data_IF_615784540194
#
_entry.id   IF_615784540194
#
_cell.length_a   1.000
_cell.length_b   1.000
_cell.length_c   1.000
_cell.angle_alpha   90.00
_cell.angle_beta   90.00
_cell.angle_gamma   90.00
#
_symmetry.space_group_name_H-M   'P 1'
#
loop_
_entity.id
_entity.type
_entity.pdbx_description
1 polymer ?
#
# COMPACT_ATOMS: atom_id res chain seq x y z
N UNK A 1 21.74 -6.54 14.30
CA UNK A 1 21.97 -7.68 13.43
C UNK A 1 22.66 -7.25 12.35
N UNK A 2 23.21 -8.04 11.00
CA UNK A 2 23.53 -8.03 9.51
C UNK A 2 22.54 -8.03 8.82
N UNK A 3 22.32 -6.96 8.17
CA UNK A 3 21.23 -6.46 7.15
C UNK A 3 20.99 -7.49 6.50
N UNK A 4 22.06 -8.14 5.64
CA UNK A 4 21.03 -9.56 4.84
C UNK A 4 20.53 -10.78 5.71
N UNK A 5 21.55 -11.16 6.98
CA UNK A 5 20.39 -12.41 7.88
C UNK A 5 19.24 -11.78 7.62
N UNK A 6 18.60 -10.22 8.38
CA UNK A 6 17.61 -9.90 8.98
C UNK A 6 16.66 -10.39 7.62
N UNK A 7 17.20 -9.71 6.38
CA UNK A 7 16.20 -9.63 4.90
C UNK A 7 16.01 -11.23 4.48
N UNK A 8 17.24 -11.80 4.33
CA UNK A 8 16.19 -13.36 4.98
C UNK A 8 15.52 -14.17 5.54
N UNK A 9 15.51 -13.84 6.73
CA UNK A 9 14.41 -14.13 7.89
C UNK A 9 13.12 -13.54 7.42
N UNK A 10 13.28 -12.35 7.11
CA UNK A 10 12.12 -11.71 6.20
C UNK A 10 11.47 -12.19 5.75
N UNK A 11 12.34 -12.74 4.48
CA UNK A 11 11.41 -13.32 3.43
C UNK A 11 11.39 -14.91 3.74
N UNK A 12 11.78 -15.47 4.55
CA UNK A 12 11.52 -16.85 5.02
C UNK A 12 10.15 -16.92 5.97
N UNK A 13 10.34 -15.99 6.78
CA UNK A 13 9.23 -16.10 7.54
C UNK A 13 7.97 -15.44 7.48
N UNK A 14 7.74 -13.88 6.74
CA UNK A 14 6.73 -13.24 6.26
C UNK A 14 6.21 -13.07 5.14
N UNK A 15 7.58 -13.03 3.65
CA UNK A 15 6.78 -13.47 2.86
C UNK A 15 6.84 -14.68 2.21
N UNK A 16 7.25 -15.57 2.65
CA UNK A 16 7.01 -17.18 2.30
C UNK A 16 5.45 -17.65 2.45
N UNK A 17 5.36 -16.97 4.08
CA UNK A 17 4.10 -17.78 4.75
C UNK A 17 3.11 -16.83 5.09
N UNK A 18 3.14 -16.01 6.10
CA UNK A 18 2.40 -15.14 6.88
C UNK A 18 1.58 -13.88 6.42
N UNK A 19 2.12 -12.79 5.88
CA UNK A 19 1.66 -11.98 5.09
C UNK A 19 1.24 -12.89 3.70
N UNK A 20 0.90 -13.57 2.63
CA UNK A 20 0.59 -14.45 1.80
C UNK A 20 -0.34 -14.90 2.04
N UNK A 21 -0.66 -15.66 3.59
CA UNK A 21 -1.96 -16.07 4.22
C UNK A 21 -2.66 -15.24 4.14
N UNK A 22 -2.56 -13.89 4.44
CA UNK A 22 -3.54 -12.65 4.98
C UNK A 22 -2.92 -12.19 5.89
N UNK A 23 -2.04 -12.19 6.75
CA UNK A 23 -1.33 -11.65 8.39
C UNK A 23 -1.03 -10.57 7.45
N UNK A 24 -0.30 -10.02 8.70
CA UNK A 24 -0.12 -8.41 8.87
C UNK A 24 0.61 -7.78 9.55
N UNK A 25 1.92 -7.44 9.46
CA UNK A 25 3.12 -7.16 10.65
C UNK A 25 3.81 -5.47 10.03
N UNK A 26 4.06 -4.85 11.23
CA UNK A 26 4.96 -3.58 11.29
C UNK A 26 6.08 -3.74 12.07
N UNK A 27 7.17 -3.58 11.20
CA UNK A 27 8.50 -3.24 11.41
C UNK A 27 9.20 -2.67 11.45
N UNK A 28 9.93 -1.96 12.53
CA UNK A 28 10.80 -0.97 12.30
C UNK A 28 12.24 -1.50 12.27
N UNK A 29 12.54 -0.92 10.85
CA UNK A 29 14.31 -1.52 10.61
C UNK A 29 14.61 -0.10 10.99
N UNK A 30 15.87 0.24 12.15
CA UNK A 30 16.42 0.93 12.53
C UNK A 30 18.25 0.96 11.64
N UNK A 31 18.50 1.63 10.59
CA UNK A 31 20.13 1.42 10.03
C UNK A 31 20.84 2.01 11.05
N UNK A 32 21.83 1.61 11.52
CA UNK A 32 23.09 2.20 12.18
C UNK A 32 23.75 3.54 12.04
N UNK A 33 23.59 2.93 10.25
CA UNK A 33 24.50 4.14 9.25
C UNK A 33 23.53 4.44 8.28
N UNK A 34 23.81 5.63 7.44
CA UNK A 34 23.15 6.19 6.31
C UNK A 34 23.39 4.98 5.31
N UNK A 35 24.56 4.24 4.81
CA UNK A 35 24.87 3.47 3.50
C UNK A 35 23.84 2.06 3.90
N UNK A 36 23.89 1.63 5.36
CA UNK A 36 22.80 0.53 5.42
C UNK A 36 21.48 0.83 5.33
N UNK A 37 20.71 2.17 5.09
CA UNK A 37 19.50 2.31 4.50
C UNK A 37 19.01 2.14 3.50
N UNK A 38 19.58 2.44 2.55
CA UNK A 38 19.38 2.12 0.94
C UNK A 38 18.99 0.80 0.53
N UNK A 39 20.00 0.38 1.60
CA UNK A 39 20.24 -1.40 1.14
C UNK A 39 18.83 -2.28 1.63
N UNK A 40 18.45 -1.48 3.22
CA UNK A 40 17.55 -2.09 3.53
C UNK A 40 16.25 -1.77 2.90
N UNK A 41 16.06 -0.79 2.26
CA UNK A 41 14.65 -1.15 1.62
C UNK A 41 14.50 -1.29 0.45
N UNK A 42 16.13 -1.29 -0.50
CA UNK A 42 15.86 -2.10 -1.54
C UNK A 42 15.93 -3.72 -1.50
N UNK A 43 16.79 -4.07 -0.50
CA UNK A 43 16.68 -5.50 -0.31
C UNK A 43 15.23 -6.03 0.21
N UNK A 44 14.47 -5.15 0.90
CA UNK A 44 13.23 -5.78 1.14
C UNK A 44 12.02 -5.88 0.04
N UNK A 45 12.54 -4.15 -0.97
CA UNK A 45 11.17 -4.82 -1.98
C UNK A 45 11.94 -5.53 -3.07
N UNK A 46 13.15 -5.86 -3.05
CA UNK A 46 13.86 -6.87 -4.10
C UNK A 46 13.05 -8.14 -4.16
N UNK A 47 13.30 -8.67 -3.17
CA UNK A 47 12.61 -9.76 -1.94
C UNK A 47 11.11 -9.82 -2.12
N UNK A 48 10.46 -8.76 -1.85
CA UNK A 48 8.94 -8.54 -2.10
C UNK A 48 8.37 -8.94 -3.71
N UNK A 49 8.71 -7.79 -4.84
CA UNK A 49 8.70 -8.13 -5.86
C UNK A 49 8.88 -9.58 -6.12
N UNK A 50 10.25 -10.10 -5.87
CA UNK A 50 10.43 -11.59 -6.37
C UNK A 50 8.87 -12.32 -5.61
N UNK A 51 8.79 -12.30 -4.85
CA UNK A 51 7.67 -12.84 -3.79
C UNK A 51 6.69 -12.75 -4.47
N UNK A 52 6.25 -12.26 -5.54
CA UNK A 52 4.97 -11.73 -5.83
C UNK A 52 3.72 -11.11 -5.32
N UNK A 53 4.92 -10.01 -4.17
CA UNK A 53 4.19 -8.20 -3.59
C UNK A 53 3.87 -7.57 -4.69
N UNK A 54 3.01 -6.67 -4.24
CA UNK A 54 3.00 -5.43 -4.85
C UNK A 54 3.86 -4.50 -3.72
N UNK A 55 4.83 -3.93 -4.00
CA UNK A 55 6.04 -2.64 -2.97
C UNK A 55 5.32 -1.91 -3.78
N UNK A 56 5.54 -0.55 -2.71
CA UNK A 56 4.78 0.89 -2.39
C UNK A 56 5.99 1.39 -1.34
N UNK A 57 6.18 2.65 -1.88
CA UNK A 57 6.92 3.18 -1.08
C UNK A 57 6.89 4.77 -0.75
N UNK A 58 7.29 5.20 0.01
CA UNK A 58 6.87 6.64 0.82
C UNK A 58 7.94 7.15 1.22
N UNK A 59 8.80 8.42 0.83
CA UNK A 59 9.46 9.10 1.85
C UNK A 59 9.26 10.24 2.27
N UNK A 60 9.20 10.17 3.54
CA UNK A 60 8.80 11.39 4.85
C UNK A 60 9.64 12.75 4.47
N UNK A 61 10.71 12.81 3.69
CA UNK A 61 11.08 13.79 3.26
C UNK A 61 10.56 14.77 1.98
N UNK A 62 9.62 13.80 1.31
CA UNK A 62 8.77 14.38 -0.07
C UNK A 62 7.46 14.28 0.14
N UNK A 63 6.86 13.62 1.55
CA UNK A 63 5.60 13.22 1.42
C UNK A 63 5.44 13.40 2.83
N UNK A 64 4.37 14.31 3.49
CA UNK A 64 4.12 14.66 4.57
C UNK A 64 3.17 13.56 5.41
N UNK A 65 4.02 12.34 5.97
CA UNK A 65 3.56 11.21 5.99
C UNK A 65 2.10 10.76 7.29
N UNK A 66 2.40 12.27 8.30
CA UNK A 66 1.50 12.15 9.63
C UNK A 66 0.31 12.76 8.60
N UNK A 67 -0.18 12.93 7.61
CA UNK A 67 -1.36 13.42 6.90
C UNK A 67 -1.82 12.02 6.17
N UNK A 68 -2.50 10.97 6.74
CA UNK A 68 -2.74 9.64 5.81
C UNK A 68 -2.96 9.93 4.65
N UNK A 69 -4.13 10.93 4.32
CA UNK A 69 -4.76 11.69 2.62
C UNK A 69 -3.48 12.06 2.07
N UNK A 70 -2.61 12.11 2.67
CA UNK A 70 -1.33 12.54 1.59
C UNK A 70 -0.12 11.12 1.75
N UNK A 71 -0.06 10.29 2.35
CA UNK A 71 0.67 8.92 2.10
C UNK A 71 -0.36 8.04 1.20
N UNK A 72 -1.98 8.37 1.36
CA UNK A 72 -2.57 7.65 0.21
C UNK A 72 -1.98 7.27 -0.92
N UNK A 73 -2.43 9.11 -1.36
CA UNK A 73 -2.29 9.45 -3.09
C UNK A 73 -0.97 9.22 -2.84
N UNK A 74 0.55 9.14 -2.13
CA UNK A 74 1.89 8.67 -2.58
C UNK A 74 2.13 7.20 -3.12
N UNK A 75 1.14 6.50 -2.29
CA UNK A 75 0.97 5.21 -2.36
C UNK A 75 0.42 5.10 -3.64
N UNK A 76 -0.79 5.74 -4.06
CA UNK A 76 -1.93 5.06 -5.20
C UNK A 76 -1.11 6.13 -6.23
N UNK A 77 -0.13 6.54 -6.17
CA UNK A 77 0.51 6.86 -7.77
C UNK A 77 1.39 5.71 -8.33
N UNK A 78 1.86 4.49 -7.44
CA UNK A 78 2.93 3.79 -7.64
C UNK A 78 1.85 2.76 -8.16
N UNK A 79 0.67 2.45 -8.15
CA UNK A 79 -0.46 1.53 -8.33
C UNK A 79 -0.79 1.67 -9.34
N UNK A 80 -0.76 0.23 -10.47
CA UNK A 80 -0.78 0.41 -12.12
C UNK A 80 -2.28 0.09 -12.11
N UNK A 81 -3.43 0.58 -11.62
CA UNK A 81 -4.91 0.98 -11.57
C UNK A 81 -5.26 0.20 -12.87
N UNK A 82 -4.95 0.55 -14.38
CA UNK A 82 -5.35 -0.19 -15.65
C UNK A 82 -4.97 -1.31 -15.09
N UNK A 83 -3.78 -2.44 -14.86
CA UNK A 83 -3.22 -3.56 -15.21
C UNK A 83 -3.96 -4.19 -13.85
N UNK A 84 -3.92 -3.54 -12.71
CA UNK A 84 -5.25 -4.36 -12.08
C UNK A 84 -6.79 -4.51 -12.01
N UNK A 85 -6.86 -3.49 -13.12
CA UNK A 85 -8.48 -3.84 -13.44
C UNK A 85 -8.35 -5.10 -14.45
N UNK A 86 -7.20 -5.01 -15.28
CA UNK A 86 -7.27 -6.00 -16.35
C UNK A 86 -7.68 -7.45 -15.52
N UNK A 87 -6.34 -7.21 -15.15
CA UNK A 87 -6.00 -8.85 -13.88
C UNK A 87 -7.77 -9.28 -12.90
N UNK A 88 -8.37 -7.95 -12.85
CA UNK A 88 -9.60 -8.59 -12.20
C UNK A 88 -10.52 -9.46 -12.89
N UNK A 89 -10.41 -8.38 -14.34
CA UNK A 89 -11.62 -8.95 -15.04
C UNK A 89 -10.88 -10.54 -15.83
N UNK A 90 -10.01 -10.86 -15.67
CA UNK A 90 -9.30 -11.93 -16.01
C UNK A 90 -9.69 -13.19 -15.36
N UNK A 91 -9.48 -12.83 -13.94
CA UNK A 91 -10.01 -13.45 -13.13
C UNK A 91 -11.40 -13.93 -13.22
N UNK A 92 -12.46 -12.59 -12.97
CA UNK A 92 -13.74 -12.58 -12.93
C UNK A 92 -14.26 -13.58 -14.07
N UNK A 93 -13.93 -13.33 -15.44
CA UNK A 93 -13.95 -13.87 -16.69
C UNK A 93 -13.33 -16.09 -16.43
N UNK A 94 -12.40 -16.19 -15.44
CA UNK A 94 -12.28 -17.56 -15.50
C UNK A 94 -13.13 -17.80 -14.22
N UNK A 95 -13.91 -16.80 -13.16
CA UNK A 95 -15.07 -17.25 -12.47
C UNK A 95 -16.29 -17.92 -13.20
N UNK A 96 -16.03 -17.22 -13.86
CA UNK A 96 -17.83 -17.25 -14.80
C UNK A 96 -17.48 -18.37 -16.09
N UNK A 97 -16.15 -19.01 -16.22
CA UNK A 97 -15.93 -20.50 -16.96
C UNK A 97 -15.40 -19.94 -18.10
N UNK A 98 -15.44 -18.34 -18.47
CA UNK A 98 -14.68 -18.14 -19.89
C UNK A 98 -13.30 -18.26 -19.31
N UNK A 99 -12.83 -18.55 -21.08
CA UNK A 99 -11.19 -18.73 -21.43
C UNK A 99 -10.51 -17.12 -21.43
N UNK A 100 -10.06 -16.85 -20.53
CA UNK A 100 -9.39 -15.53 -20.49
C UNK A 100 -9.06 -14.75 -22.05
N UNK A 101 -8.42 -13.66 -22.22
CA UNK A 101 -8.32 -13.54 -23.88
C UNK A 101 -6.79 -12.99 -23.46
N UNK A 102 -5.96 -13.73 -24.75
CA UNK A 102 -4.83 -12.34 -24.89
C UNK A 102 -4.58 -10.87 -24.68
N UNK A 103 -3.72 -10.78 -24.36
CA UNK A 103 -3.13 -8.95 -24.19
C UNK A 103 -3.44 -8.59 -26.02
N UNK A 104 -4.14 -7.16 -25.86
CA UNK A 104 -4.23 -6.55 -26.98
C UNK A 104 -4.97 -5.45 -26.80
N UNK A 105 -5.26 -4.41 -28.33
CA UNK A 105 -5.39 -2.93 -28.11
C UNK A 105 -6.89 -3.03 -28.19
N UNK A 106 -7.86 -4.09 -28.51
CA UNK A 106 -9.27 -4.15 -28.40
C UNK A 106 -10.15 -4.33 -27.09
N UNK A 107 -10.81 -3.68 -27.00
CA UNK A 107 -11.67 -3.76 -25.45
C UNK A 107 -12.14 -5.04 -25.41
N UNK A 108 -11.64 -5.20 -23.68
CA UNK A 108 -11.85 -6.56 -22.84
C UNK A 108 -12.96 -7.51 -23.37
N UNK A 109 -13.97 -6.97 -23.72
CA UNK A 109 -15.44 -8.06 -23.60
C UNK A 109 -15.31 -8.57 -25.22
N UNK A 110 -14.55 -7.39 -26.04
CA UNK A 110 -15.08 -8.14 -27.75
C UNK A 110 -13.49 -9.28 -27.75
N UNK A 111 -12.39 -9.03 -26.93
CA UNK A 111 -11.60 -10.17 -27.14
C UNK A 111 -11.90 -11.42 -26.21
N UNK A 112 -12.85 -11.59 -25.58
CA UNK A 112 -13.50 -12.36 -24.58
C UNK A 112 -14.34 -13.14 -25.74
N UNK A 113 -15.11 -12.42 -26.33
CA UNK A 113 -15.93 -12.73 -27.05
C UNK A 113 -15.25 -13.34 -28.18
N UNK A 114 -14.04 -13.28 -28.52
CA UNK A 114 -13.43 -14.13 -29.65
C UNK A 114 -12.94 -15.15 -28.94
N UNK A 115 -12.35 -15.19 -27.94
CA UNK A 115 -11.51 -16.04 -27.11
C UNK A 115 -12.50 -17.50 -26.77
N UNK A 116 -13.73 -17.04 -27.02
CA UNK A 116 -14.43 -17.95 -26.43
C UNK A 116 -16.22 -18.80 -27.49
N UNK A 117 -15.57 -17.93 -28.99
CA UNK A 117 -16.34 -17.62 -29.61
C UNK A 117 -18.38 -17.60 -29.42
N UNK A 118 -18.10 -16.55 -28.71
CA UNK A 118 -19.36 -15.44 -28.05
C UNK A 118 -19.48 -14.25 -28.45
N UNK A 119 -20.80 -13.83 -28.44
CA UNK A 119 -20.92 -12.31 -28.78
C UNK A 119 -20.98 -11.51 -27.83
N UNK A 120 -20.27 -10.71 -27.93
CA UNK A 120 -19.47 -9.28 -27.28
C UNK A 120 -20.96 -8.82 -26.54
N UNK A 121 -22.33 -8.50 -27.34
CA UNK A 121 -23.47 -7.73 -26.90
C UNK A 121 -24.11 -8.85 -25.60
N UNK A 122 -23.72 -10.21 -25.48
CA UNK A 122 -23.85 -11.19 -24.67
C UNK A 122 -23.35 -11.32 -23.41
N UNK A 123 -22.20 -11.06 -23.52
CA UNK A 123 -21.00 -10.95 -22.51
C UNK A 123 -20.85 -9.64 -21.63
N UNK A 124 -21.49 -8.41 -22.22
CA UNK A 124 -20.89 -6.99 -21.91
C UNK A 124 -21.75 -6.91 -20.12
N UNK A 125 -22.86 -7.41 -20.56
CA UNK A 125 -24.25 -7.25 -19.98
C UNK A 125 -24.24 -8.57 -18.66
N UNK A 126 -23.39 -9.53 -18.89
CA UNK A 126 -23.00 -10.58 -18.02
C UNK A 126 -21.92 -9.89 -16.69
N UNK A 127 -20.90 -9.74 -17.66
CA UNK A 127 -19.89 -9.21 -17.07
C UNK A 127 -20.00 -8.07 -16.13
N UNK A 128 -20.85 -7.22 -16.36
CA UNK A 128 -21.26 -5.93 -15.57
C UNK A 128 -22.16 -6.26 -14.70
N UNK A 129 -23.06 -7.53 -14.70
CA UNK A 129 -24.14 -7.99 -13.93
C UNK A 129 -23.01 -8.52 -12.44
N UNK A 130 -21.88 -9.42 -13.14
CA UNK A 130 -20.89 -10.10 -12.21
C UNK A 130 -20.15 -9.09 -11.55
N UNK A 131 -19.86 -7.93 -12.42
CA UNK A 131 -19.03 -7.06 -11.29
C UNK A 131 -19.75 -6.16 -10.44
N UNK A 132 -21.19 -5.86 -10.38
CA UNK A 132 -21.95 -5.24 -9.46
C UNK A 132 -22.47 -6.55 -8.38
N UNK A 133 -22.16 -7.60 -8.32
CA UNK A 133 -22.30 -8.45 -7.57
C UNK A 133 -20.89 -8.38 -6.73
N UNK A 134 -19.90 -8.60 -7.56
CA UNK A 134 -18.67 -8.86 -7.12
C UNK A 134 -17.67 -8.09 -6.58
N UNK A 135 -17.69 -6.84 -6.73
CA UNK A 135 -16.56 -5.57 -6.33
C UNK A 135 -17.82 -4.42 -5.95
N UNK A 136 -18.92 -4.14 -6.67
CA UNK A 136 -19.65 -3.11 -6.07
C UNK A 136 -20.99 -3.16 -5.06
N UNK A 137 -21.00 -4.74 -4.58
CA UNK A 137 -21.66 -5.09 -3.23
C UNK A 137 -20.43 -5.08 -2.50
N UNK A 138 -18.98 -5.50 -2.06
CA UNK A 138 -18.24 -6.23 -1.81
C UNK A 138 -18.40 -4.50 -0.82
N UNK A 139 -18.49 -5.74 0.85
CA UNK A 139 -18.75 -4.80 1.86
C UNK A 139 -17.58 -4.45 2.91
N UNK A 140 -16.33 -5.71 2.12
CA UNK A 140 -14.48 -5.38 2.94
C UNK A 140 -14.31 -4.12 2.65
N UNK A 141 -14.43 -3.60 1.10
CA UNK A 141 -14.18 -2.28 0.47
C UNK A 141 -14.93 -0.96 1.04
N UNK A 142 -13.93 -0.41 1.63
CA UNK A 142 -14.80 1.21 1.08
C UNK A 142 -15.93 1.88 0.53
N UNK A 143 -16.47 2.14 0.34
CA UNK A 143 -17.96 2.65 -0.37
C UNK A 143 -17.48 3.21 -1.96
N UNK A 144 -16.70 4.63 -1.79
CA UNK A 144 -16.14 5.16 -2.54
C UNK A 144 -14.84 4.48 -3.61
N UNK A 145 -14.21 3.79 -2.57
CA UNK A 145 -13.01 2.92 -3.69
C UNK A 145 -13.78 1.82 -4.32
N UNK A 146 -15.06 0.79 -3.75
CA UNK A 146 -15.36 -0.23 -4.48
C UNK A 146 -16.48 0.11 -5.77
N UNK A 147 -16.85 1.52 -4.92
CA UNK A 147 -17.53 2.32 -6.86
C UNK A 147 -16.65 2.73 -8.04
N UNK A 148 -15.28 3.24 -7.82
CA UNK A 148 -13.85 3.34 -8.38
C UNK A 148 -13.34 1.98 -9.30
N UNK A 149 -12.83 1.43 -8.30
CA UNK A 149 -13.07 0.25 -9.05
C UNK A 149 -13.86 -0.42 -9.65
N UNK A 150 -15.11 -0.26 -9.41
CA UNK A 150 -16.57 -0.96 -10.37
C UNK A 150 -16.37 -0.24 -11.74
N UNK A 151 -16.21 1.08 -11.73
CA UNK A 151 -16.15 2.00 -12.60
C UNK A 151 -14.56 2.02 -13.47
N UNK A 152 -13.37 1.60 -12.95
CA UNK A 152 -12.32 1.19 -13.70
C UNK A 152 -12.51 -0.13 -14.60
N UNK A 153 -12.89 -0.94 -13.84
CA UNK A 153 -13.07 -2.18 -14.45
C UNK A 153 -13.97 -2.39 -15.43
N UNK A 154 -14.85 -1.32 -15.44
CA UNK A 154 -15.74 -1.13 -16.85
C UNK A 154 -15.33 -0.56 -17.77
N UNK A 155 -14.46 0.39 -17.48
CA UNK A 155 -14.00 1.21 -18.35
C UNK A 155 -12.67 0.23 -19.33
N UNK A 156 -12.38 -0.38 -18.91
CA UNK A 156 -11.48 -1.65 -19.14
C UNK A 156 -12.46 -2.40 -20.07
N UNK A 157 -13.41 -2.61 -19.38
CA UNK A 157 -14.26 -4.10 -19.97
C UNK A 157 -14.73 -3.35 -21.63
N UNK A 158 -15.37 -2.17 -22.02
CA UNK A 158 -16.10 -1.17 -22.58
C UNK A 158 -14.91 -0.84 -23.37
N UNK A 159 -14.02 -0.08 -23.10
CA UNK A 159 -12.67 0.41 -23.87
C UNK A 159 -13.42 1.75 -24.21
N UNK A 160 -12.68 2.19 -25.88
CA UNK A 160 -13.12 3.29 -26.10
C UNK A 160 -12.71 4.63 -25.44
N UNK A 161 -13.05 6.03 -26.08
CA UNK A 161 -12.69 7.28 -25.68
C UNK A 161 -13.33 7.49 -24.59
N UNK A 162 -14.79 7.03 -24.29
CA UNK A 162 -15.45 7.38 -22.83
C UNK A 162 -14.80 6.49 -21.60
N UNK A 163 -14.23 5.20 -21.89
CA UNK A 163 -13.28 4.02 -21.16
C UNK A 163 -12.20 4.95 -20.84
N UNK A 164 -11.37 5.59 -21.35
CA UNK A 164 -10.41 6.15 -21.49
C UNK A 164 -10.08 7.40 -20.58
N UNK A 165 -11.06 8.00 -20.47
CA UNK A 165 -11.59 9.32 -20.01
C UNK A 165 -12.00 9.03 -18.71
N UNK A 166 -12.49 7.73 -18.34
CA UNK A 166 -12.88 7.30 -16.91
C UNK A 166 -12.01 6.89 -16.39
N UNK A 167 -10.55 6.01 -16.71
CA UNK A 167 -9.48 6.13 -16.29
C UNK A 167 -8.75 6.72 -16.02
N UNK A 168 -8.87 7.88 -17.13
CA UNK A 168 -7.95 8.91 -16.25
C UNK A 168 -8.68 9.57 -15.18
N UNK A 169 -10.09 10.04 -15.17
CA UNK A 169 -10.25 11.01 -14.15
C UNK A 169 -10.03 10.07 -12.73
N UNK A 170 -10.54 8.91 -12.97
CA UNK A 170 -10.53 8.01 -11.35
C UNK A 170 -9.33 8.07 -10.99
N UNK A 171 -8.09 7.61 -11.85
CA UNK A 171 -7.00 7.86 -11.44
C UNK A 171 -6.53 9.31 -11.04
N UNK A 172 -6.57 10.33 -11.61
CA UNK A 172 -6.46 11.30 -10.80
C UNK A 172 -7.12 11.68 -9.25
N UNK A 173 -8.15 11.11 -8.73
CA UNK A 173 -8.83 11.23 -7.81
C UNK A 173 -8.10 10.47 -6.96
N UNK A 174 -7.99 9.08 -7.26
CA UNK A 174 -7.15 8.01 -6.40
C UNK A 174 -5.22 8.87 -6.15
N UNK A 175 -4.92 9.30 -6.83
CA UNK A 175 -3.70 10.10 -6.87
C UNK A 175 -3.79 11.13 -6.34
N UNK A 176 -4.82 12.08 -6.09
CA UNK A 176 -4.84 13.39 -5.45
C UNK A 176 -4.70 14.80 -6.45
N UNK A 177 -4.59 14.15 -8.22
CA UNK A 177 -3.80 14.78 -9.00
C UNK A 177 -4.66 16.03 -9.14
N UNK A 178 -6.57 15.35 -8.89
CA UNK A 178 -7.33 16.20 -9.20
C UNK A 178 -8.08 15.88 -8.02
N UNK A 179 -8.69 16.73 -7.02
CA UNK A 179 -9.26 17.23 -5.73
C UNK A 179 -10.88 17.08 -5.97
N UNK A 180 -10.95 17.95 -7.10
CA UNK A 180 -12.48 18.36 -7.19
C UNK A 180 -13.87 17.00 -7.13
N UNK A 181 -14.12 17.00 -5.87
CA UNK A 181 -15.48 16.33 -6.38
C UNK A 181 -16.30 16.24 -7.61
N UNK A 182 -16.56 17.54 -8.28
CA UNK A 182 -17.04 17.55 -9.14
C UNK A 182 -16.77 16.49 -10.89
N UNK A 183 -15.46 16.58 -10.06
CA UNK A 183 -14.41 15.76 -11.82
C UNK A 183 -15.48 13.95 -11.54
N UNK A 184 -15.70 13.89 -10.49
CA UNK A 184 -15.88 12.18 -10.20
C UNK A 184 -17.25 11.97 -9.86
N UNK A 185 -18.49 13.25 -9.41
CA UNK A 185 -19.61 12.80 -9.33
C UNK A 185 -20.04 12.06 -10.46
N UNK A 186 -20.42 12.15 -11.95
CA UNK A 186 -20.71 11.83 -12.34
C UNK A 186 -20.20 9.90 -12.56
N UNK A 187 -19.19 9.73 -11.88
CA UNK A 187 -18.86 8.16 -11.93
C UNK A 187 -19.71 7.55 -10.20
N UNK A 188 -20.56 8.42 -9.81
CA UNK A 188 -21.04 8.19 -8.35
C UNK A 188 -20.08 7.88 -7.12
N UNK A 189 -19.20 8.53 -7.26
CA UNK A 189 -17.74 8.91 -6.05
C UNK A 189 -18.42 10.46 -5.68
N UNK A 190 -18.86 10.51 -4.59
CA UNK A 190 -19.72 11.79 -3.78
C UNK A 190 -18.36 12.27 -2.78
N UNK A 191 -16.99 12.09 -2.75
CA UNK A 191 -16.55 12.14 -1.33
C UNK A 191 -14.86 12.72 -1.90
N UNK A 192 -14.18 13.69 -1.54
CA UNK A 192 -12.71 14.00 -1.78
C UNK A 192 -12.13 12.72 -0.59
N UNK A 193 -10.84 12.40 -1.03
CA UNK A 193 -10.19 11.51 -0.07
C UNK A 193 -9.14 12.61 -0.04
N UNK A 194 -9.26 12.08 1.93
CA UNK A 194 -9.39 13.39 3.26
C UNK A 194 -8.69 12.34 3.93
N UNK A 195 -8.27 12.82 5.08
CA UNK A 195 -7.49 12.11 6.86
C UNK A 195 -8.91 11.58 7.47
N UNK A 196 -10.09 11.17 6.89
CA UNK A 196 -10.88 11.05 7.78
C UNK A 196 -11.33 9.66 6.87
N UNK A 197 -11.00 9.66 5.79
CA UNK A 197 -11.55 8.43 4.46
C UNK A 197 -9.99 7.51 3.98
N UNK A 198 -8.91 7.98 4.14
CA UNK A 198 -8.00 7.84 3.45
C UNK A 198 -7.51 6.42 3.67
N UNK A 199 -7.79 6.43 5.46
CA UNK A 199 -7.28 5.03 6.21
C UNK A 199 -8.13 4.04 5.48
N UNK A 200 -9.11 4.22 5.47
CA UNK A 200 -10.18 3.17 4.69
C UNK A 200 -10.17 3.19 3.43
N UNK A 201 -9.67 3.87 2.37
CA UNK A 201 -9.07 3.66 1.19
C UNK A 201 -8.09 2.55 1.10
N UNK A 202 -7.13 2.93 2.06
CA UNK A 202 -5.74 2.21 2.24
C UNK A 202 -6.15 1.10 2.22
N UNK A 203 -6.67 0.81 3.53
CA UNK A 203 -7.42 -0.90 4.01
C UNK A 203 -7.83 -1.96 2.73
N UNK A 204 -8.68 -0.97 1.94
CA UNK A 204 -9.22 -1.31 0.62
C UNK A 204 -8.35 -1.57 -0.30
N UNK A 205 -7.39 -0.41 -1.01
CA UNK A 205 -5.97 -0.90 -1.66
C UNK A 205 -5.76 -2.20 -1.68
N UNK A 206 -5.19 -2.50 -0.36
CA UNK A 206 -4.42 -4.13 0.03
C UNK A 206 -4.79 -4.90 -0.10
N UNK A 207 -6.88 -4.87 0.07
CA UNK A 207 -7.61 -5.76 0.28
C UNK A 207 -7.59 -6.52 -1.48
N UNK A 208 -7.98 -5.13 -2.26
CA UNK A 208 -8.07 -5.22 -3.71
C UNK A 208 -6.91 -6.05 -4.49
N UNK A 209 -5.34 -5.07 -4.24
CA UNK A 209 -4.40 -6.09 -4.43
C UNK A 209 -4.33 -7.41 -4.47
N UNK A 210 -4.27 -7.82 -3.28
CA UNK A 210 -4.54 -9.54 -3.14
C UNK A 210 -5.86 -10.30 -4.20
N UNK A 211 -6.70 -9.22 -4.26
CA UNK A 211 -7.89 -9.94 -5.32
C UNK A 211 -7.38 -9.67 -6.81
N UNK A 212 -6.92 -8.91 -7.02
CA UNK A 212 -5.77 -8.90 -8.14
C UNK A 212 -4.66 -9.97 -8.71
N UNK A 213 -4.46 -11.09 -7.79
CA UNK A 213 -3.25 -11.91 -7.50
C UNK A 213 -1.97 -11.23 -7.48
N UNK A 214 -2.10 -10.53 -6.29
CA UNK A 214 -0.46 -10.36 -5.90
C UNK A 214 -0.90 -11.27 -4.49
N UNK A 215 0.20 -11.44 -4.16
CA UNK A 215 0.58 -12.59 -2.77
C UNK A 215 -0.16 -11.79 -1.55
N UNK A 216 0.21 -10.17 -1.73
CA UNK A 216 0.10 -9.28 -0.64
C UNK A 216 0.75 -7.46 -1.07
N UNK A 217 0.93 -6.85 0.08
CA UNK A 217 1.37 -5.52 -0.48
C UNK A 217 2.62 -5.65 0.89
N UNK A 218 3.84 -5.08 0.48
CA UNK A 218 4.99 -4.43 0.98
C UNK A 218 4.87 -2.79 0.93
N UNK A 219 4.25 -2.17 1.99
CA UNK A 219 4.91 -0.67 2.19
C UNK A 219 5.92 -0.67 2.72
N UNK A 220 6.96 0.46 2.13
CA UNK A 220 7.98 0.74 2.73
C UNK A 220 8.12 2.11 2.78
N UNK A 221 7.67 2.50 3.95
CA UNK A 221 8.28 4.13 5.35
C UNK A 221 9.32 4.72 5.09
N UNK A 222 10.31 5.05 4.44
CA UNK A 222 11.23 6.04 4.64
C UNK A 222 10.79 7.21 6.06
N UNK A 223 11.07 7.01 6.89
CA UNK A 223 10.89 8.15 8.24
C UNK A 223 11.92 8.83 8.64
N UNK A 224 13.04 8.54 8.15
CA UNK A 224 14.54 9.03 8.47
C UNK A 224 14.22 10.55 8.80
N UNK A 225 13.43 11.41 8.05
CA UNK A 225 13.26 13.04 8.23
C UNK A 225 12.44 13.49 9.54
N UNK A 226 11.34 12.63 10.15
CA UNK A 226 10.95 12.50 10.92
C UNK A 226 11.53 12.89 11.94
N UNK A 227 12.92 13.02 12.20
CA UNK A 227 13.52 13.02 13.42
C UNK A 227 13.92 13.85 13.60
N UNK A 228 14.49 14.84 12.43
CA UNK A 228 15.33 15.79 11.99
C UNK A 228 14.96 17.19 12.80
N UNK A 229 15.95 17.51 13.95
CA UNK A 229 15.48 18.50 14.54
C UNK A 229 15.55 20.11 13.85
N UNK A 230 16.39 20.40 13.48
CA UNK A 230 16.23 21.62 12.13
C UNK A 230 15.99 21.52 11.20
N UNK A 231 15.32 22.14 10.36
CA UNK A 231 14.81 22.51 9.02
C UNK A 231 16.24 22.82 8.60
N UNK A 232 16.11 21.48 6.98
CA UNK A 232 17.36 21.75 6.71
C UNK A 232 17.41 22.43 5.56
N UNK A 233 16.15 23.31 4.81
CA UNK A 233 16.18 24.37 4.16
C UNK A 233 16.02 23.40 2.64
N UNK A 234 16.46 21.83 2.31
CA UNK A 234 16.08 21.42 1.41
C UNK A 234 15.23 21.61 0.28
N UNK A 235 14.12 22.16 0.49
CA UNK A 235 12.63 22.09 -0.04
C UNK A 235 12.09 20.64 0.37
N UNK A 236 12.61 20.24 1.18
CA UNK A 236 12.22 18.47 1.49
C UNK A 236 10.76 19.17 2.27
N UNK A 237 9.88 17.76 2.95
CA UNK A 237 9.02 17.91 3.70
C UNK A 237 9.81 18.59 5.39
N UNK A 238 9.36 19.62 6.47
CA UNK A 238 10.01 19.47 7.61
C UNK A 238 9.22 19.38 8.45
N UNK A 239 9.17 18.12 9.77
CA UNK A 239 8.43 18.09 10.72
C UNK A 239 8.35 18.94 11.67
N UNK A 240 7.29 19.49 12.41
CA UNK A 240 7.38 20.61 13.68
C UNK A 240 7.06 18.95 14.86
N UNK A 241 7.48 19.86 16.22
CA UNK A 241 6.92 18.78 17.09
C UNK A 241 5.96 17.93 17.17
N UNK A 242 4.69 18.73 16.50
CA UNK A 242 3.11 18.21 16.14
C UNK A 242 2.87 17.34 15.55
N UNK A 243 3.93 17.57 14.20
CA UNK A 243 3.97 16.63 12.75
C UNK A 243 4.93 15.45 13.21
N UNK A 244 5.54 15.58 14.11
CA UNK A 244 6.20 14.41 14.72
C UNK A 244 5.25 13.26 15.39
N UNK A 245 4.75 14.12 16.22
CA UNK A 245 3.60 13.17 16.87
C UNK A 245 2.79 12.90 16.23
N UNK A 246 1.67 13.65 15.62
CA UNK A 246 0.86 12.90 14.38
C UNK A 246 1.40 11.86 13.71
N UNK A 247 2.75 12.12 13.06
CA UNK A 247 3.01 11.10 12.78
C UNK A 247 3.47 9.40 13.75
N UNK A 248 3.92 9.73 14.82
CA UNK A 248 4.35 8.55 15.75
C UNK A 248 2.66 8.41 15.94
N UNK A 249 1.75 8.73 15.89
CA UNK A 249 0.02 8.66 15.89
C UNK A 249 -0.14 7.65 15.01
N UNK A 250 0.34 8.04 13.76
CA UNK A 250 -0.22 7.31 12.75
C UNK A 250 0.58 6.08 12.77
N UNK A 251 1.45 5.65 13.17
CA UNK A 251 2.38 4.63 13.51
C UNK A 251 2.06 3.32 14.16
N UNK A 252 1.27 4.18 15.71
CA UNK A 252 0.61 3.46 16.81
C UNK A 252 0.01 3.13 15.86
N UNK A 253 -0.94 3.49 15.61
CA UNK A 253 -2.70 3.46 14.80
C UNK A 253 -2.67 1.99 13.56
N UNK A 254 -1.44 2.01 12.56
CA UNK A 254 -0.99 0.83 11.95
C UNK A 254 -0.63 -0.30 12.67
N UNK A 255 -0.03 -0.36 14.04
CA UNK A 255 0.28 -1.24 14.78
C UNK A 255 -1.22 -1.59 15.19
N UNK A 256 -2.04 -1.06 16.21
CA UNK A 256 -2.65 -1.51 16.48
C UNK A 256 -3.67 -1.76 16.16
N UNK A 257 -3.93 -1.42 14.31
CA UNK A 257 -5.31 -1.60 13.45
C UNK A 257 -4.34 -3.09 12.51
N UNK A 258 -3.54 -3.80 12.69
CA UNK A 258 -2.84 -4.93 11.70
C UNK A 258 -4.21 -5.99 11.36
N UNK A 259 -5.04 -5.94 12.26
CA UNK A 259 -6.01 -6.96 12.14
C UNK A 259 -7.03 -6.34 10.60
N UNK A 260 -6.46 -5.06 10.39
CA UNK A 260 -7.33 -4.36 8.93
C UNK A 260 -6.42 -4.56 7.78
N UNK A 261 -5.05 -4.61 8.08
CA UNK A 261 -4.22 -4.51 7.25
C UNK A 261 -3.96 -5.76 6.28
N UNK A 262 -4.92 -6.61 5.60
CA UNK A 262 -5.01 -7.74 5.06
C UNK A 262 -3.67 -8.13 4.05
N UNK A 263 -2.69 -9.00 4.70
CA UNK A 263 -1.65 -9.58 3.91
C UNK A 263 -0.86 -8.18 3.36
N UNK A 264 -0.32 -7.57 4.65
CA UNK A 264 0.53 -6.44 4.35
C UNK A 264 1.45 -6.42 5.75
N UNK A 265 2.90 -6.30 4.77
CA UNK A 265 4.06 -6.17 5.31
C UNK A 265 4.20 -4.30 5.43
N UNK A 266 3.86 -3.66 6.84
CA UNK A 266 4.52 -2.48 6.90
C UNK A 266 5.92 -2.69 7.43
N UNK A 267 6.92 -1.98 6.63
CA UNK A 267 8.70 -1.58 6.93
C UNK A 267 8.69 -0.03 7.42
N UNK A 268 9.30 0.39 8.92
CA UNK A 268 9.25 1.39 8.41
C UNK A 268 11.02 1.72 9.15
N UNK A 269 11.40 2.54 8.13
CA UNK A 269 12.68 2.62 8.20
C UNK A 269 12.89 3.48 8.51
N UNK A 270 12.97 4.56 10.34
CA UNK A 270 13.22 5.71 10.72
C UNK A 270 15.03 5.81 10.74
N UNK A 271 15.20 6.59 11.27
CA UNK A 271 16.48 7.43 11.71
C UNK A 271 17.21 6.74 12.50
N UNK A 272 18.76 7.31 13.08
CA UNK A 272 18.89 6.44 13.97
C UNK A 272 18.35 7.17 15.42
N UNK A 273 18.46 8.03 15.57
CA UNK A 273 17.67 8.89 16.57
C UNK A 273 16.20 8.57 16.83
N UNK A 274 15.14 7.78 16.43
CA UNK A 274 14.33 6.94 16.55
C UNK A 274 14.22 6.03 17.65
N UNK A 275 15.36 5.63 17.75
CA UNK A 275 15.79 4.97 19.57
C UNK A 275 15.72 5.33 20.67
N UNK A 276 16.07 6.66 20.91
CA UNK A 276 16.02 7.67 22.05
C UNK A 276 14.77 7.78 22.54
N UNK A 277 14.94 6.90 23.89
CA UNK A 277 13.87 6.70 24.94
C UNK A 277 13.36 8.06 25.93
N UNK A 278 14.13 9.19 25.79
CA UNK A 278 14.30 10.36 26.88
C UNK A 278 13.24 11.19 26.42
N UNK A 279 12.90 11.93 27.30
CA UNK A 279 11.76 13.34 27.06
C UNK A 279 12.24 14.29 26.76
N UNK A 280 11.44 14.65 25.57
CA UNK A 280 11.98 15.74 25.52
C UNK A 280 13.03 15.91 24.04
N UNK A 281 13.65 14.32 23.73
CA UNK A 281 14.01 14.42 22.41
C UNK A 281 13.32 14.17 20.89
N UNK A 282 13.51 13.82 19.81
CA UNK A 282 12.61 13.83 18.80
C UNK A 282 12.57 11.62 18.68
N UNK A 283 12.80 11.24 19.40
CA UNK A 283 12.97 9.63 19.67
C UNK A 283 11.30 8.80 19.95
N UNK A 284 11.00 8.38 19.40
CA UNK A 284 10.02 7.46 20.18
C UNK A 284 9.92 7.53 22.04
N UNK A 285 10.86 8.53 22.66
CA UNK A 285 10.55 8.32 24.11
C UNK A 285 9.72 9.54 24.33
N UNK A 286 9.76 10.62 22.96
CA UNK A 286 8.34 11.48 23.13
C UNK A 286 7.09 11.22 22.66
N UNK A 287 6.55 9.99 22.82
CA UNK A 287 5.45 8.97 22.25
C UNK A 287 5.49 7.70 23.12
N UNK A 288 5.23 8.12 24.01
CA UNK A 288 5.12 6.80 24.97
C UNK A 288 4.11 5.63 24.72
N UNK A 289 3.00 6.00 23.64
CA UNK A 289 1.94 5.19 23.19
C UNK A 289 2.66 4.02 22.42
N UNK A 290 3.43 4.52 21.76
CA UNK A 290 4.26 4.02 20.34
C UNK A 290 5.52 3.33 20.99
N UNK A 291 5.88 3.95 21.93
CA UNK A 291 7.13 3.60 22.41
C UNK A 291 6.94 2.09 23.28
N UNK A 292 6.09 2.13 23.19
CA UNK A 292 5.50 0.52 24.33
C UNK A 292 4.99 -0.55 23.32
N UNK A 293 4.62 -0.40 22.14
CA UNK A 293 4.52 -1.22 21.03
C UNK A 293 5.32 -1.60 20.04
N UNK A 294 6.60 -0.86 20.00
CA UNK A 294 7.54 -0.94 19.86
C UNK A 294 8.72 -1.73 19.99
N UNK A 295 8.73 -1.53 21.20
CA UNK A 295 10.04 -1.78 22.55
C UNK A 295 9.46 -3.33 22.92
N UNK A 296 10.22 -4.26 22.78
CA UNK A 296 10.19 -5.74 23.31
C UNK A 296 10.57 -5.37 24.54
N UNK A 297 9.46 -6.29 25.37
CA UNK A 297 10.10 -6.58 27.15
C UNK A 297 10.98 -7.46 27.35
N UNK A 298 11.26 -7.85 26.49
CA UNK A 298 12.59 -9.41 26.94
C UNK A 298 13.44 -8.57 26.13
N UNK A 299 14.46 -7.98 26.68
CA UNK A 299 15.64 -7.78 26.84
C UNK A 299 16.77 -8.42 26.84
N UNK A 300 17.23 -9.66 26.17
CA UNK A 300 18.41 -10.08 26.29
C UNK A 300 19.38 -9.44 25.64
N UNK A 301 20.60 -8.93 25.89
CA UNK A 301 21.37 -8.43 25.41
C UNK A 301 22.47 -8.79 24.45
N UNK A 302 22.48 -10.34 24.70
CA UNK A 302 23.37 -11.39 23.56
C UNK A 302 22.67 -11.56 22.35
N UNK A 303 20.65 -11.62 22.75
CA UNK A 303 20.81 -12.49 21.68
C UNK A 303 19.74 -11.22 20.93
N UNK A 304 19.59 -11.23 19.53
CA UNK A 304 18.81 -10.16 18.99
C UNK A 304 17.63 -11.18 18.06
N UNK A 305 15.98 -10.93 18.47
CA UNK A 305 15.28 -11.62 18.62
C UNK A 305 14.82 -10.99 16.84
N UNK A 306 15.01 -11.47 15.74
CA UNK A 306 14.27 -11.37 14.40
C UNK A 306 13.43 -10.76 14.37
N UNK A 307 12.30 -11.61 15.28
CA UNK A 307 10.65 -11.42 14.80
C UNK A 307 10.19 -9.96 15.95
N UNK A 308 11.16 -9.36 16.90
CA UNK A 308 10.79 -8.09 17.35
C UNK A 308 10.69 -7.30 16.36
N UNK A 309 9.45 -6.44 17.40
CA UNK A 309 9.15 -5.39 16.04
C UNK A 309 10.35 -4.12 15.71
N UNK A 310 10.89 -3.77 16.53
CA UNK A 310 11.74 -2.95 16.17
C UNK A 310 13.55 -3.71 16.29
N UNK A 311 14.38 -3.56 15.49
CA UNK A 311 15.82 -4.34 14.29
C UNK A 311 16.55 -2.98 14.28
N UNK A 312 17.28 -3.38 15.00
CA UNK A 312 18.07 -2.71 14.98
C UNK A 312 19.68 -3.32 13.12
N UNK A 313 20.00 -2.66 12.30
CA UNK A 313 20.75 -3.16 11.03
C UNK A 313 21.86 -2.66 11.00
N UNK A 314 22.90 -3.46 11.10
CA UNK A 314 24.38 -2.87 10.49
C UNK A 314 25.03 -3.53 9.40
N UNK A 315 25.81 -3.12 8.89
CA UNK A 315 26.64 -3.95 7.58
C UNK A 315 27.20 -5.05 8.45
N UNK A 316 27.59 -5.83 7.37
CA UNK A 316 28.51 -6.92 7.79
C UNK A 316 29.40 -6.68 8.31
N UNK A 317 29.67 -7.08 9.50
CA UNK A 317 31.17 -7.68 10.15
C UNK A 317 32.52 -7.75 9.33
#
# INVERSE_FOLDING_TARGET
MASEAWLSFLEQEYLAGFIGDGGASVKFAVPIDEATRPRVLDGVAERAEGAGYMVLRADAAQTRIHMVDQLFHRLAEQVPWRELSQRYLEQLARRERYTPPTAGPAPFVERLAEANDLGADFLGPELRKSLQRSVFRDTSLAKDFRVAMTQLCLAELFGGAEGEMTIQVITEWLTGANKAVSAVKPYQIRSRINRTNARYLLESLLVWNRTCSYRGSVILLDTDRVTVARNPKDGGVYYTKAALLDAYELLRQFIDGTDRLQGCLLVVVPGPEFVETERGTRGMGSYEALMFRVIDEIRDRDLVNPMASLIRLGGEL
#
